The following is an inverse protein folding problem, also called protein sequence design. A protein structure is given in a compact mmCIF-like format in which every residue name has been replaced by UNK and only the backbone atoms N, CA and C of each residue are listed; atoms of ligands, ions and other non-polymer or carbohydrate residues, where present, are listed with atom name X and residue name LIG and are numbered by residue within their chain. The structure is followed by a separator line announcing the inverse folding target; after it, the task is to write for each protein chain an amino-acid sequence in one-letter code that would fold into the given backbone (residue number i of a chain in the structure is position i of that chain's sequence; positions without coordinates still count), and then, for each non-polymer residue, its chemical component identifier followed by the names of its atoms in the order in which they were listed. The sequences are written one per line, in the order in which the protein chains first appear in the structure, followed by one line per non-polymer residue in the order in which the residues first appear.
data_IF_102031040759
#
_entry.id   IF_102031040759
#
_cell.length_a   1.000
_cell.length_b   1.000
_cell.length_c   1.000
_cell.angle_alpha   90.00
_cell.angle_beta   90.00
_cell.angle_gamma   90.00
#
_symmetry.space_group_name_H-M   'P 1'
#
loop_
_entity.id
_entity.type
_entity.pdbx_description
1 polymer ?
#
# COMPACT_ATOMS: atom_id res chain seq x y z
N UNK A 1 20.40 3.18 -9.97
CA UNK A 1 20.81 3.34 -9.01
C UNK A 1 19.92 2.45 -7.81
N UNK A 2 20.33 1.65 -6.93
CA UNK A 2 19.84 0.95 -5.35
C UNK A 2 18.98 1.87 -4.63
N UNK A 3 18.05 1.85 -4.41
CA UNK A 3 16.68 2.40 -3.50
C UNK A 3 17.59 2.93 -2.27
N UNK A 4 18.85 2.32 -1.70
CA UNK A 4 19.45 2.26 -0.71
C UNK A 4 20.24 3.69 -0.82
N UNK A 5 20.81 4.18 -2.30
CA UNK A 5 21.72 4.91 -2.35
C UNK A 5 20.96 5.96 -2.97
N UNK A 6 19.77 6.65 -3.57
CA UNK A 6 18.93 7.29 -3.27
C UNK A 6 18.37 7.36 -2.22
N UNK A 7 18.02 7.09 -1.02
CA UNK A 7 17.87 7.55 -0.08
C UNK A 7 19.14 8.39 1.04
N UNK A 8 20.06 7.58 0.85
CA UNK A 8 21.53 8.20 1.36
C UNK A 8 22.02 9.70 0.77
N UNK A 9 21.48 9.76 -0.80
CA UNK A 9 22.06 10.59 -1.19
C UNK A 9 21.32 12.00 -1.37
N UNK A 10 19.76 11.58 -1.29
CA UNK A 10 18.32 12.70 -0.41
C UNK A 10 19.47 13.32 0.67
N UNK A 11 19.58 12.24 1.95
CA UNK A 11 19.83 12.63 3.59
C UNK A 11 20.97 13.66 3.50
N UNK A 12 21.93 13.77 2.77
CA UNK A 12 23.04 14.09 2.98
C UNK A 12 23.73 15.68 1.71
N UNK A 13 22.50 15.85 1.08
CA UNK A 13 22.64 17.35 0.00
C UNK A 13 21.39 17.59 -0.23
N UNK A 14 21.03 18.89 0.00
CA UNK A 14 19.85 19.57 -0.55
C UNK A 14 19.57 19.15 -2.30
N UNK A 15 20.85 19.63 -2.82
CA UNK A 15 21.24 19.53 -4.08
C UNK A 15 20.46 18.22 -4.99
N UNK A 16 21.16 17.21 -4.35
CA UNK A 16 20.85 15.98 -4.86
C UNK A 16 19.47 15.14 -4.37
N UNK A 17 18.58 15.72 -3.29
CA UNK A 17 17.79 15.62 -2.92
C UNK A 17 16.50 16.34 -4.44
N UNK A 18 17.52 17.32 -4.33
CA UNK A 18 16.26 18.32 -5.46
C UNK A 18 16.39 17.54 -6.82
N UNK A 19 17.55 17.02 -7.45
CA UNK A 19 17.95 16.08 -8.73
C UNK A 19 17.28 14.87 -8.32
N UNK A 20 17.23 14.23 -7.33
CA UNK A 20 16.41 13.04 -7.40
C UNK A 20 14.65 13.07 -7.01
N UNK A 21 14.34 14.26 -6.91
CA UNK A 21 12.75 14.68 -6.95
C UNK A 21 12.41 15.10 -8.64
N UNK A 22 13.16 15.14 -9.86
CA UNK A 22 13.04 15.73 -10.55
C UNK A 22 12.18 14.33 -11.74
N UNK A 23 11.55 15.07 -12.36
CA UNK A 23 10.31 13.74 -13.42
C UNK A 23 11.23 13.14 -13.84
N UNK A 24 12.09 13.56 -14.68
CA UNK A 24 12.96 13.02 -15.75
C UNK A 24 13.56 12.02 -15.49
N UNK A 25 14.01 12.60 -14.15
CA UNK A 25 15.08 10.99 -13.04
C UNK A 25 14.55 10.11 -12.79
N UNK A 26 12.84 10.21 -12.15
CA UNK A 26 12.02 9.60 -11.84
C UNK A 26 11.35 8.20 -12.99
N UNK A 27 11.08 9.32 -14.56
CA UNK A 27 10.80 8.56 -15.51
C UNK A 27 12.02 7.41 -15.83
N UNK A 28 13.51 7.87 -15.86
CA UNK A 28 14.23 7.40 -16.26
C UNK A 28 14.47 6.12 -15.29
N UNK A 29 14.56 6.16 -13.97
CA UNK A 29 14.31 5.32 -12.77
C UNK A 29 13.49 4.12 -13.03
N UNK A 30 12.03 4.52 -13.59
CA UNK A 30 11.08 3.62 -13.70
C UNK A 30 11.12 2.79 -15.05
N UNK A 31 11.47 3.55 -16.14
CA UNK A 31 11.88 2.71 -17.28
C UNK A 31 13.69 1.47 -17.27
N UNK A 32 13.89 1.85 -16.74
CA UNK A 32 14.90 1.17 -15.99
C UNK A 32 14.70 0.33 -14.52
N UNK A 33 13.70 0.18 -14.01
CA UNK A 33 13.20 -0.89 -13.36
C UNK A 33 12.25 -1.58 -14.06
N UNK A 34 11.00 -1.20 -15.46
CA UNK A 34 10.17 -1.81 -16.12
C UNK A 34 10.98 -3.18 -16.69
N UNK A 35 12.51 -3.08 -16.96
CA UNK A 35 13.31 -3.52 -18.08
C UNK A 35 13.94 -4.25 -16.85
N UNK A 36 13.80 -4.54 -15.48
CA UNK A 36 13.84 -5.30 -14.81
C UNK A 36 12.72 -6.28 -13.64
N UNK A 37 11.67 -6.59 -14.26
CA UNK A 37 10.50 -6.73 -13.71
C UNK A 37 10.62 -7.58 -11.74
N UNK A 38 9.98 -7.32 -11.00
CA UNK A 38 9.82 -7.86 -9.85
C UNK A 38 8.46 -8.37 -9.37
N UNK A 39 8.31 -9.24 -9.35
CA UNK A 39 7.17 -10.03 -8.68
C UNK A 39 7.43 -9.04 -7.06
N UNK A 40 6.40 -8.41 -6.61
CA UNK A 40 5.82 -8.21 -5.75
C UNK A 40 4.82 -9.41 -4.63
N UNK A 41 5.04 -10.32 -3.36
CA UNK A 41 4.42 -11.07 -2.56
C UNK A 41 3.73 -10.41 -1.61
N UNK A 42 2.90 -10.06 -0.92
CA UNK A 42 1.91 -9.90 -0.03
C UNK A 42 1.90 -11.30 1.04
N UNK A 43 2.45 -11.60 1.78
CA UNK A 43 1.86 -12.62 3.15
C UNK A 43 0.94 -11.78 4.01
N UNK A 44 0.12 -12.73 4.17
CA UNK A 44 -0.89 -12.30 5.35
C UNK A 44 -0.25 -13.52 6.63
N UNK A 45 0.23 -12.88 7.79
CA UNK A 45 1.36 -13.60 8.96
C UNK A 45 0.45 -13.25 10.18
N UNK A 46 0.09 -14.06 10.99
CA UNK A 46 -1.01 -13.32 11.85
C UNK A 46 -1.47 -12.16 11.93
N UNK A 47 -1.09 -11.11 12.54
CA UNK A 47 -1.22 -9.76 12.69
C UNK A 47 -0.63 -8.81 11.73
N UNK A 48 0.11 -9.01 10.85
CA UNK A 48 0.97 -8.59 9.59
C UNK A 48 0.96 -9.02 8.27
N UNK A 49 1.30 -7.66 7.64
CA UNK A 49 1.02 -8.46 6.05
C UNK A 49 2.92 -7.61 5.67
N UNK A 50 3.37 -9.07 5.81
CA UNK A 50 5.21 -9.32 5.41
C UNK A 50 5.21 -9.39 3.48
N UNK A 51 6.08 -8.35 2.71
CA UNK A 51 6.14 -8.10 1.85
C UNK A 51 7.86 -8.52 1.32
N UNK A 52 7.29 -9.38 -0.06
CA UNK A 52 8.95 -10.09 -0.61
C UNK A 52 8.58 -9.66 -1.61
N UNK A 53 10.39 -9.50 -2.45
CA UNK A 53 10.28 -9.53 -3.60
C UNK A 53 11.11 -10.29 -4.24
N UNK A 54 10.92 -10.45 -5.82
CA UNK A 54 11.58 -11.82 -5.88
C UNK A 54 11.81 -11.45 -7.58
N UNK A 55 13.15 -11.39 -8.54
CA UNK A 55 13.46 -11.01 -10.00
C UNK A 55 12.13 -12.31 -10.86
N UNK A 56 11.13 -11.59 -11.36
CA UNK A 56 10.56 -11.94 -12.61
C UNK A 56 11.47 -12.78 -13.68
N UNK A 57 11.21 -14.38 -13.33
CA UNK A 57 12.14 -15.04 -14.56
C UNK A 57 11.75 -14.57 -15.91
N UNK A 58 12.50 -14.16 -16.45
CA UNK A 58 12.49 -13.80 -17.86
C UNK A 58 12.16 -15.09 -19.19
N UNK A 59 12.41 -16.45 -18.62
CA UNK A 59 12.34 -17.51 -19.53
C UNK A 59 11.74 -18.66 -18.27
N UNK A 60 10.26 -19.05 -18.71
CA UNK A 60 9.89 -19.96 -17.76
C UNK A 60 10.47 -21.77 -17.89
N UNK A 61 11.17 -21.52 -19.13
CA UNK A 61 12.30 -23.05 -19.10
C UNK A 61 13.18 -23.68 -18.42
N UNK A 62 13.69 -23.03 -17.63
CA UNK A 62 14.78 -23.51 -16.86
C UNK A 62 14.52 -22.98 -15.20
N UNK A 63 14.84 -24.57 -14.43
CA UNK A 63 14.48 -24.79 -13.46
C UNK A 63 14.32 -23.50 -12.43
N UNK A 64 13.18 -22.27 -11.95
CA UNK A 64 13.30 -21.21 -11.44
C UNK A 64 13.52 -21.69 -10.01
N UNK A 65 15.10 -21.46 -9.63
CA UNK A 65 15.79 -21.27 -8.55
C UNK A 65 15.42 -20.16 -8.12
N UNK A 66 14.03 -20.37 -7.03
CA UNK A 66 13.61 -19.44 -6.29
C UNK A 66 14.50 -18.90 -5.23
N UNK A 67 15.32 -17.63 -6.06
CA UNK A 67 16.08 -16.95 -5.06
C UNK A 67 15.83 -16.43 -3.93
N UNK A 68 16.30 -16.54 -2.92
CA UNK A 68 15.58 -16.23 -1.67
C UNK A 68 15.08 -15.10 -1.74
N UNK A 69 13.92 -14.70 -1.57
CA UNK A 69 12.50 -13.53 -1.46
C UNK A 69 13.31 -12.55 -0.79
N UNK A 70 13.92 -11.69 -1.01
CA UNK A 70 14.19 -10.52 0.14
C UNK A 70 12.90 -10.17 0.86
N UNK A 71 13.47 -10.16 2.27
CA UNK A 71 12.69 -9.37 3.25
C UNK A 71 12.66 -8.03 2.95
N UNK A 72 11.07 -7.41 2.62
CA UNK A 72 11.58 -5.47 2.52
C UNK A 72 11.13 -5.45 3.75
N UNK A 73 9.71 -5.30 4.36
CA UNK A 73 9.12 -5.02 4.79
C UNK A 73 8.10 -5.72 5.72
N UNK A 74 7.66 -5.64 7.03
CA UNK A 74 6.48 -5.68 7.64
C UNK A 74 5.65 -4.37 8.13
N UNK A 75 4.16 -4.97 7.83
CA UNK A 75 3.08 -3.91 8.50
C UNK A 75 2.35 -4.26 9.34
N UNK A 76 1.98 -4.02 10.97
CA UNK A 76 1.29 -4.26 11.77
C UNK A 76 -0.67 -4.03 10.95
N UNK A 77 -1.39 -4.76 11.37
CA UNK A 77 -2.68 -5.18 11.25
C UNK A 77 -3.51 -5.39 12.94
N UNK A 78 -4.28 -4.11 12.75
CA UNK A 78 -5.43 -4.57 13.70
C UNK A 78 -6.65 -5.44 13.58
N UNK A 79 -7.61 -5.63 14.61
CA UNK A 79 -8.67 -6.72 14.36
C UNK A 79 -9.43 -5.78 13.03
N UNK A 80 -10.28 -6.57 12.22
CA UNK A 80 -10.98 -6.56 11.12
C UNK A 80 -10.49 -5.20 9.98
N UNK A 81 -9.67 -5.54 9.73
CA UNK A 81 -8.87 -5.30 8.58
C UNK A 81 -9.06 -5.45 7.07
N UNK A 82 -9.09 -4.79 6.32
CA UNK A 82 -9.09 -4.96 4.59
C UNK A 82 -7.63 -4.74 3.98
N UNK A 83 -7.67 -5.07 3.27
CA UNK A 83 -6.51 -4.88 1.79
C UNK A 83 -6.86 -4.72 0.78
N UNK A 84 -6.77 -3.71 0.17
CA UNK A 84 -6.75 -2.85 -1.37
C UNK A 84 -5.97 -3.80 -2.15
N UNK A 85 -6.30 -4.04 -3.21
CA UNK A 85 -5.51 -4.51 -4.37
C UNK A 85 -4.38 -3.41 -4.16
N UNK A 86 -3.31 -4.30 -4.96
CA UNK A 86 -1.85 -3.64 -5.29
C UNK A 86 -2.10 -2.83 -6.42
N UNK A 87 -1.83 -1.37 -6.44
CA UNK A 87 -2.18 -0.55 -7.49
C UNK A 87 -0.18 0.51 -7.78
N UNK A 88 0.53 0.26 -8.64
CA UNK A 88 1.41 0.60 -8.95
C UNK A 88 2.44 0.40 -7.98
N UNK A 89 2.36 -0.64 -7.05
CA UNK A 89 3.33 -0.65 -5.98
C UNK A 89 3.03 -0.38 -4.80
N UNK A 90 1.97 0.55 -4.69
CA UNK A 90 1.16 0.50 -3.65
C UNK A 90 0.17 -0.10 -3.16
N UNK A 91 -0.24 -0.37 -1.73
CA UNK A 91 -1.48 -0.72 -1.39
C UNK A 91 -2.10 -0.05 -0.28
N UNK A 92 -3.30 0.06 -0.10
CA UNK A 92 -4.25 0.61 1.46
C UNK A 92 -4.44 -0.22 2.00
N UNK A 93 -3.92 -0.57 3.41
CA UNK A 93 -4.73 -1.12 4.43
C UNK A 93 -5.64 -0.70 5.33
N UNK A 94 -6.67 -1.02 5.63
CA UNK A 94 -7.84 -0.49 6.63
C UNK A 94 -8.68 -1.23 7.86
N UNK A 95 -8.23 -1.03 8.89
CA UNK A 95 -8.49 -1.45 10.20
C UNK A 95 -9.44 -0.79 10.84
N UNK A 96 -10.73 -1.27 11.86
CA UNK A 96 -10.91 -0.35 12.70
C UNK A 96 -10.54 -0.19 13.88
N UNK A 97 -10.24 0.68 14.84
CA UNK A 97 -9.96 1.00 16.04
C UNK A 97 -11.34 1.05 16.96
N UNK A 98 -11.46 0.85 17.98
CA UNK A 98 -12.56 0.25 18.79
C UNK A 98 -11.83 1.84 19.65
N UNK A 99 -12.79 2.71 20.18
CA UNK A 99 -12.78 3.78 20.97
C UNK A 99 -13.04 3.53 22.09
N UNK A 100 -12.61 2.90 23.30
CA UNK A 100 -13.03 2.56 24.40
C UNK A 100 -14.17 3.96 24.84
N UNK A 101 -15.09 3.06 25.57
CA UNK A 101 -16.67 3.63 25.90
C UNK A 101 -17.16 4.37 24.77
N UNK A 102 -16.96 4.50 23.66
CA UNK A 102 -18.15 4.90 22.51
C UNK A 102 -18.40 4.39 21.47
N UNK A 103 -19.45 4.21 21.19
CA UNK A 103 -20.18 3.25 20.53
C UNK A 103 -19.98 3.21 18.79
N UNK A 104 -18.79 3.92 18.49
CA UNK A 104 -18.65 3.96 17.01
C UNK A 104 -16.69 3.56 16.84
N UNK A 105 -17.07 3.15 15.60
CA UNK A 105 -15.70 2.48 15.05
C UNK A 105 -14.93 3.48 14.53
N UNK A 106 -13.52 3.69 14.38
CA UNK A 106 -12.97 4.52 13.78
C UNK A 106 -12.17 3.75 12.95
N UNK A 107 -12.76 3.62 11.53
CA UNK A 107 -12.25 3.22 10.23
C UNK A 107 -11.27 4.33 10.00
N UNK A 108 -9.72 3.52 10.07
CA UNK A 108 -8.03 4.10 9.98
C UNK A 108 -7.69 3.28 8.68
N UNK A 109 -7.07 3.96 7.89
CA UNK A 109 -6.51 3.66 6.76
C UNK A 109 -5.37 4.33 6.20
N UNK A 110 -4.58 3.40 5.64
CA UNK A 110 -3.52 3.72 5.64
C UNK A 110 -2.42 3.40 3.90
N UNK A 111 -2.01 4.20 3.32
CA UNK A 111 -1.62 3.71 1.80
C UNK A 111 0.22 3.33 1.97
N UNK A 112 0.28 2.31 2.09
CA UNK A 112 1.87 1.67 1.83
C UNK A 112 2.48 1.61 0.85
N UNK A 113 3.79 2.43 0.61
CA UNK A 113 4.58 1.72 -0.42
C UNK A 113 5.82 0.92 0.08
N UNK A 114 5.44 -0.47 -0.11
CA UNK A 114 7.22 -1.51 0.46
C UNK A 114 7.79 -1.13 -0.08
N UNK A 115 8.61 -0.67 -1.21
CA UNK A 115 9.88 -0.33 -1.66
C UNK A 115 10.11 0.79 -1.29
N UNK A 116 9.73 1.81 -0.51
CA UNK A 116 10.25 2.60 -0.18
C UNK A 116 10.10 2.88 1.60
N UNK A 117 9.72 1.64 2.28
CA UNK A 117 9.23 1.62 3.12
C UNK A 117 8.07 2.79 4.28
N UNK A 118 7.86 3.96 3.20
CA UNK A 118 6.64 4.80 3.35
C UNK A 118 5.75 4.21 3.91
N UNK A 119 4.57 4.92 4.71
CA UNK A 119 3.33 5.20 4.73
C UNK A 119 2.41 6.68 4.88
N UNK A 120 1.61 6.24 4.36
CA UNK A 120 0.43 7.91 4.34
C UNK A 120 -0.43 7.54 4.89
N UNK A 121 -0.90 8.14 6.34
CA UNK A 121 -2.24 7.56 6.78
C UNK A 121 -3.46 8.54 5.74
N UNK A 122 -4.46 7.99 5.74
CA UNK A 122 -5.96 8.52 4.66
C UNK A 122 -6.63 9.43 6.16
N UNK A 123 -7.67 9.91 6.15
CA UNK A 123 -7.99 10.97 6.67
C UNK A 123 -9.26 10.04 7.19
N UNK A 124 -8.98 10.07 8.76
CA UNK A 124 -10.13 9.10 9.75
C UNK A 124 -11.12 9.55 9.59
N UNK A 125 -12.33 8.48 9.14
CA UNK A 125 -13.61 8.41 9.59
C UNK A 125 -13.96 7.95 10.32
N UNK A 126 -15.54 8.45 11.12
CA UNK A 126 -16.32 7.96 12.56
C UNK A 126 -17.23 7.29 11.75
N UNK A 127 -17.48 5.83 11.79
CA UNK A 127 -18.88 4.93 11.67
C UNK A 127 -19.67 4.59 12.88
N UNK A 128 -21.07 4.43 12.28
CA UNK A 128 -21.66 4.23 13.11
C UNK A 128 -21.91 2.69 13.38
N UNK A 129 -22.06 2.37 14.68
CA UNK A 129 -22.08 0.40 14.56
C UNK A 129 -23.18 -0.26 13.76
N UNK A 130 -24.11 0.27 13.11
CA UNK A 130 -24.63 -0.72 11.76
C UNK A 130 -23.95 0.06 10.68
N UNK A 131 -23.68 0.49 10.53
CA UNK A 131 -22.54 1.13 9.39
C UNK A 131 -21.01 0.52 8.82
N UNK A 132 -20.96 -0.57 8.06
CA UNK A 132 -19.76 -0.96 7.31
C UNK A 132 -19.35 0.01 6.05
N UNK A 133 -18.47 0.30 6.24
CA UNK A 133 -17.54 1.32 5.31
C UNK A 133 -16.15 0.45 5.27
N UNK A 134 -16.21 0.97 3.17
CA UNK A 134 -15.28 0.01 2.92
C UNK A 134 -14.42 1.20 1.83
N UNK A 135 -13.44 1.09 1.82
CA UNK A 135 -12.21 1.60 1.43
C UNK A 135 -11.81 0.98 0.50
N UNK A 136 -11.52 1.70 -1.45
CA UNK A 136 -11.27 1.37 -2.50
C UNK A 136 -9.70 2.31 -2.82
N UNK A 137 -9.08 2.00 -3.28
CA UNK A 137 -8.27 2.66 -3.59
C UNK A 137 -7.51 2.34 -5.45
N UNK A 138 -7.22 3.19 -5.93
CA UNK A 138 -7.33 3.52 -7.10
C UNK A 138 -6.56 4.19 -7.83
N UNK A 139 -5.77 4.27 -8.90
CA UNK A 139 -5.19 4.97 -9.99
C UNK A 139 -5.96 4.96 -11.34
N UNK A 140 -6.22 6.62 -11.28
CA UNK A 140 -6.87 7.29 -12.43
C UNK A 140 -5.73 7.34 -13.43
N UNK A 141 -5.83 6.73 -14.78
CA UNK A 141 -4.80 7.30 -15.86
C UNK A 141 -4.66 8.23 -16.57
N UNK A 142 -6.23 8.91 -16.59
CA UNK A 142 -6.44 10.42 -17.26
C UNK A 142 -5.70 11.20 -16.46
N UNK A 143 -5.89 11.49 -15.32
CA UNK A 143 -5.25 12.57 -14.24
C UNK A 143 -3.86 12.42 -13.87
N UNK A 144 -3.67 10.96 -14.12
CA UNK A 144 -2.50 10.34 -13.51
C UNK A 144 -2.53 10.25 -11.69
N UNK A 145 -3.28 10.20 -11.20
CA UNK A 145 -3.66 10.54 -9.82
C UNK A 145 -3.99 9.31 -8.69
N UNK A 146 -3.41 8.65 -7.73
CA UNK A 146 -4.06 7.73 -6.72
C UNK A 146 -4.95 8.56 -6.22
N UNK A 147 -6.24 7.68 -5.85
CA UNK A 147 -7.64 8.56 -5.64
C UNK A 147 -7.95 7.26 -4.58
N UNK A 148 -8.17 7.71 -3.60
CA UNK A 148 -9.29 6.76 -2.38
C UNK A 148 -10.86 6.70 -2.60
N UNK A 149 -11.73 5.65 -2.83
CA UNK A 149 -13.41 5.78 -2.41
C UNK A 149 -13.30 5.21 -0.85
N UNK A 150 -14.42 5.88 -0.54
CA UNK A 150 -14.94 5.71 0.71
C UNK A 150 -16.21 5.41 0.31
N UNK A 151 -16.74 4.08 0.96
CA UNK A 151 -18.48 3.57 0.74
C UNK A 151 -18.79 3.43 1.72
N UNK A 152 -19.99 4.02 2.59
CA UNK A 152 -20.24 3.43 3.57
C UNK A 152 -21.75 2.47 3.23
N UNK A 153 -22.10 1.90 3.43
CA UNK A 153 -23.07 0.77 3.25
C UNK A 153 -23.81 0.64 4.71
N UNK A 154 -25.04 0.74 4.42
CA UNK A 154 -26.28 0.70 5.12
C UNK A 154 -26.49 -1.15 5.66
N UNK A 155 -26.68 -1.33 6.62
CA UNK A 155 -27.30 -2.38 6.97
C UNK A 155 -28.65 -2.59 6.78
N UNK A 156 -29.47 -2.96 5.66
CA UNK A 156 -31.33 -2.78 5.59
C UNK A 156 -31.64 -3.53 6.46
N UNK A 157 -31.23 -4.18 7.25
CA UNK A 157 -31.73 -5.55 8.40
C UNK A 157 -32.54 -4.85 9.62
N UNK A 158 -31.82 -3.27 9.69
CA UNK A 158 -32.93 -2.64 10.80
C UNK A 158 -33.71 -2.14 10.41
N UNK A 159 -34.84 -2.10 8.97
CA UNK A 159 -36.14 -1.72 9.04
C UNK A 159 -36.96 -3.24 8.91
N UNK A 160 -37.11 -3.17 9.76
CA UNK A 160 -38.24 -4.41 10.40
C UNK A 160 -38.80 -3.74 11.44
N UNK A 161 -39.76 -2.79 11.20
CA UNK A 161 -41.45 -2.51 11.77
C UNK A 161 -41.24 -2.33 13.49
N UNK A 162 -42.51 -1.63 13.67
CA UNK A 162 -42.77 -1.11 14.77
C UNK A 162 -43.47 -1.83 15.47
#
# INVERSE_FOLDING_TARGET
MPLKSIARCRSVSKRWASVLRRPDFTELFFTRSLARPLLLLACLKEKEVIFFSTPQPQNLGENVSLMAADHHVSFPLEHGYHLSNIINGFFCISHYRVLEGIKFSELVSVICNPSTKQSFPLPKMKTREMADMRRFFGYDPVEKQHKALSVTMLDYNSVVDH
#
